data_IF_652403487894
#
_entry.id   IF_652403487894
#
_cell.length_a   1.000
_cell.length_b   1.000
_cell.length_c   1.000
_cell.angle_alpha   90.00
_cell.angle_beta   90.00
_cell.angle_gamma   90.00
#
_symmetry.space_group_name_H-M   'P 1'
#
loop_
_entity.id
_entity.type
_entity.pdbx_description
1 polymer ?
#
# COMPACT_ATOMS: atom_id res chain seq x y z
N UNK A 1 19.73 -16.62 0.98
CA UNK A 1 19.99 -15.55 1.73
C UNK A 1 21.08 -15.76 3.02
N UNK A 2 21.47 -14.75 2.61
CA UNK A 2 23.01 -14.36 3.47
C UNK A 2 22.56 -14.45 5.20
N UNK A 3 23.51 -15.60 5.00
CA UNK A 3 23.13 -15.89 6.70
C UNK A 3 24.66 -15.46 7.55
N UNK A 4 25.72 -14.71 6.71
CA UNK A 4 26.92 -14.05 7.66
C UNK A 4 26.06 -12.82 7.75
N UNK A 5 24.82 -12.25 6.70
CA UNK A 5 24.73 -10.66 7.68
C UNK A 5 23.63 -11.51 8.64
N UNK A 6 23.42 -12.35 8.81
CA UNK A 6 22.36 -12.44 10.27
C UNK A 6 23.06 -12.92 11.37
N UNK A 7 23.99 -13.27 11.24
CA UNK A 7 25.28 -13.84 12.20
C UNK A 7 25.88 -12.03 12.30
N UNK A 8 26.40 -11.37 11.46
CA UNK A 8 26.39 -10.09 12.11
C UNK A 8 25.61 -9.21 12.96
N UNK A 9 24.76 -9.11 12.25
CA UNK A 9 23.09 -8.48 13.03
C UNK A 9 22.90 -9.01 14.32
N UNK A 10 22.90 -10.39 14.64
CA UNK A 10 22.61 -10.87 15.85
C UNK A 10 23.79 -10.54 16.65
N UNK A 11 24.74 -10.38 16.57
CA UNK A 11 26.13 -9.74 16.57
C UNK A 11 26.08 -8.41 17.61
N UNK A 12 25.73 -7.51 16.29
CA UNK A 12 25.13 -5.93 16.83
C UNK A 12 24.55 -5.91 17.66
N UNK A 13 23.15 -6.26 18.13
CA UNK A 13 21.98 -6.63 18.45
C UNK A 13 22.70 -6.74 20.27
N UNK A 14 23.20 -8.15 19.97
CA UNK A 14 23.92 -8.35 21.76
C UNK A 14 24.75 -7.50 22.19
N UNK A 15 25.59 -6.94 21.27
CA UNK A 15 26.59 -6.06 21.60
C UNK A 15 25.80 -4.86 22.21
N UNK A 16 24.92 -4.33 21.74
CA UNK A 16 24.26 -3.27 21.96
C UNK A 16 23.24 -3.38 23.00
N UNK A 17 22.88 -4.49 23.41
CA UNK A 17 22.16 -5.14 24.80
C UNK A 17 23.08 -5.23 25.49
N UNK A 18 24.30 -4.99 25.71
CA UNK A 18 25.34 -5.64 26.43
C UNK A 18 25.52 -6.80 27.17
N UNK A 19 24.92 -7.94 26.32
CA UNK A 19 24.92 -9.60 26.52
C UNK A 19 26.03 -10.15 25.85
N UNK A 20 26.58 -10.98 26.97
CA UNK A 20 27.53 -11.85 26.43
C UNK A 20 27.14 -13.26 25.57
N UNK A 21 27.83 -13.86 25.01
CA UNK A 21 27.13 -15.09 24.50
C UNK A 21 26.51 -15.96 25.09
N UNK A 22 27.26 -16.18 25.99
CA UNK A 22 26.60 -17.12 26.96
C UNK A 22 25.41 -16.77 27.31
N UNK A 23 24.94 -15.46 27.90
CA UNK A 23 24.17 -15.00 28.52
C UNK A 23 22.68 -15.28 27.41
N UNK A 24 23.13 -14.48 25.68
CA UNK A 24 22.59 -14.80 24.39
C UNK A 24 21.93 -16.11 24.48
N UNK A 25 22.83 -17.14 25.02
CA UNK A 25 22.43 -18.89 24.36
C UNK A 25 21.58 -19.21 25.76
N UNK A 26 21.65 -18.68 26.67
CA UNK A 26 21.09 -19.45 28.06
C UNK A 26 19.64 -20.06 27.82
N UNK A 27 19.56 -21.61 28.04
CA UNK A 27 18.15 -21.91 28.02
C UNK A 27 17.80 -22.27 26.07
N UNK A 28 18.32 -21.89 25.04
CA UNK A 28 18.59 -21.42 23.93
C UNK A 28 19.11 -22.34 22.99
N UNK A 29 20.51 -22.62 23.17
CA UNK A 29 21.60 -23.10 23.07
C UNK A 29 22.99 -23.23 23.74
N UNK A 30 23.77 -24.02 23.18
CA UNK A 30 24.90 -23.66 23.69
C UNK A 30 26.03 -22.15 23.30
N UNK A 31 26.60 -21.86 24.03
CA UNK A 31 27.62 -20.60 23.67
C UNK A 31 28.51 -20.77 22.37
N UNK A 32 29.09 -21.50 22.59
CA UNK A 32 29.83 -22.59 21.51
C UNK A 32 28.57 -22.23 20.05
N UNK A 33 27.42 -22.34 19.70
CA UNK A 33 26.31 -22.23 19.10
C UNK A 33 25.88 -21.01 18.52
N UNK A 34 25.93 -20.38 19.36
CA UNK A 34 26.22 -18.49 19.04
C UNK A 34 27.41 -18.09 18.66
N UNK A 35 28.15 -18.37 18.54
CA UNK A 35 29.42 -18.24 18.42
C UNK A 35 29.76 -18.35 17.02
N UNK A 36 29.27 -19.68 16.63
CA UNK A 36 29.09 -20.40 15.09
C UNK A 36 28.05 -19.48 14.42
N UNK A 37 27.36 -19.03 15.19
CA UNK A 37 25.71 -18.37 14.22
C UNK A 37 26.26 -16.73 14.11
N UNK A 38 26.99 -16.46 14.77
CA UNK A 38 27.08 -14.83 14.86
C UNK A 38 28.33 -14.80 13.94
N UNK A 39 29.42 -16.16 13.38
CA UNK A 39 29.99 -15.86 12.34
C UNK A 39 29.67 -16.22 11.17
N UNK A 40 28.54 -16.91 10.76
CA UNK A 40 27.86 -17.55 9.75
C UNK A 40 28.50 -18.74 9.85
N UNK A 41 29.07 -19.50 10.54
CA UNK A 41 29.39 -21.09 10.50
C UNK A 41 28.88 -21.57 10.15
N UNK A 42 27.05 -21.79 10.98
CA UNK A 42 26.47 -22.45 11.36
C UNK A 42 24.74 -21.72 10.91
N UNK A 43 23.71 -22.69 10.29
CA UNK A 43 22.56 -22.12 10.33
C UNK A 43 21.47 -22.01 11.47
N UNK A 44 21.18 -21.33 11.81
CA UNK A 44 20.36 -21.68 13.30
C UNK A 44 18.86 -22.30 12.54
N UNK A 45 18.07 -23.34 13.47
CA UNK A 45 17.26 -23.97 13.20
C UNK A 45 15.83 -22.23 13.51
N UNK A 46 14.71 -22.60 12.87
CA UNK A 46 14.30 -21.83 13.18
C UNK A 46 13.38 -20.89 13.95
N UNK A 47 13.23 -22.34 15.07
CA UNK A 47 12.81 -22.17 16.49
C UNK A 47 14.02 -21.39 17.49
N UNK A 48 15.54 -21.58 17.02
CA UNK A 48 16.56 -20.99 17.54
C UNK A 48 16.52 -19.73 17.10
N UNK A 49 16.30 -19.32 15.88
CA UNK A 49 16.20 -18.11 15.25
C UNK A 49 15.10 -17.28 16.36
N UNK A 50 14.40 -17.68 16.07
CA UNK A 50 12.83 -17.13 16.64
C UNK A 50 13.67 -16.70 18.48
N UNK A 51 13.82 -18.05 19.16
CA UNK A 51 14.39 -17.50 20.72
C UNK A 51 15.12 -16.63 20.95
N UNK A 52 15.95 -16.83 19.93
CA UNK A 52 17.07 -15.23 20.06
C UNK A 52 16.60 -14.01 19.79
N UNK A 53 15.78 -14.12 18.71
CA UNK A 53 14.76 -12.70 18.32
C UNK A 53 14.06 -12.33 19.57
N UNK A 54 13.46 -13.17 20.10
CA UNK A 54 13.02 -12.68 21.64
C UNK A 54 13.90 -11.97 22.57
N UNK A 55 15.24 -12.81 22.81
CA UNK A 55 15.98 -12.55 23.86
C UNK A 55 16.53 -11.04 23.31
N UNK A 56 16.52 -10.56 22.06
CA UNK A 56 17.01 -9.36 21.75
C UNK A 56 15.83 -7.99 21.52
N UNK A 57 14.93 -8.52 22.08
CA UNK A 57 13.31 -7.65 21.86
C UNK A 57 13.14 -6.92 20.12
N UNK A 58 13.27 -8.44 19.15
CA UNK A 58 13.17 -8.21 17.71
C UNK A 58 12.40 -9.10 17.25
N UNK A 59 11.24 -8.47 16.51
CA UNK A 59 10.85 -9.80 15.56
C UNK A 59 11.68 -10.40 14.63
N UNK A 60 11.46 -11.88 14.81
CA UNK A 60 12.38 -12.56 13.99
C UNK A 60 12.29 -12.27 12.56
N UNK A 61 11.35 -11.77 11.59
CA UNK A 61 11.37 -10.77 10.59
C UNK A 61 12.41 -10.28 10.05
N UNK A 62 13.12 -9.41 11.22
CA UNK A 62 13.94 -8.70 11.38
C UNK A 62 15.12 -9.17 10.37
N UNK A 63 15.51 -10.42 10.62
CA UNK A 63 16.76 -11.46 10.90
C UNK A 63 16.60 -11.89 9.06
N UNK A 64 15.55 -12.64 8.98
CA UNK A 64 14.88 -12.66 7.28
C UNK A 64 15.09 -11.86 6.73
N UNK A 65 14.70 -10.59 6.91
CA UNK A 65 15.08 -9.18 5.89
C UNK A 65 16.48 -9.18 5.78
N UNK A 66 16.97 -8.54 6.79
CA UNK A 66 18.84 -8.70 6.41
C UNK A 66 19.70 -9.63 5.57
N UNK A 67 18.94 -10.96 6.01
CA UNK A 67 19.36 -12.29 5.07
C UNK A 67 19.05 -12.29 3.51
N UNK A 68 17.67 -11.90 3.57
CA UNK A 68 17.16 -12.04 1.84
C UNK A 68 17.20 -10.68 0.97
N UNK A 69 17.39 -9.77 1.61
CA UNK A 69 17.83 -8.05 0.55
C UNK A 69 18.89 -7.28 1.83
N UNK A 70 20.38 -7.79 0.90
CA UNK A 70 21.22 -6.39 0.96
C UNK A 70 20.96 -5.31 0.78
N UNK A 71 21.02 -4.51 2.41
CA UNK A 71 20.76 -2.83 2.35
C UNK A 71 19.20 -2.89 1.87
N UNK A 72 18.37 -3.67 3.10
CA UNK A 72 17.03 -3.63 2.76
C UNK A 72 15.97 -2.32 2.95
N UNK A 73 17.24 -1.51 4.77
CA UNK A 73 16.80 -0.43 4.92
C UNK A 73 16.67 0.29 3.50
N UNK A 74 17.52 0.44 2.64
CA UNK A 74 17.12 1.33 1.27
C UNK A 74 16.31 0.72 0.54
N UNK A 75 15.84 -0.38 0.19
CA UNK A 75 14.32 -0.87 -0.34
C UNK A 75 13.35 -0.66 0.58
N UNK A 76 13.35 -0.41 1.33
CA UNK A 76 12.09 0.02 2.29
C UNK A 76 12.19 1.23 2.27
N UNK A 77 13.02 2.66 2.11
CA UNK A 77 12.88 3.68 2.06
C UNK A 77 12.54 4.21 0.81
N UNK A 78 13.02 3.48 -0.65
CA UNK A 78 12.67 3.67 -1.59
C UNK A 78 11.28 3.48 -2.13
N UNK A 79 10.41 2.58 -1.35
CA UNK A 79 9.67 1.81 -1.06
C UNK A 79 8.58 2.70 -0.85
N UNK A 80 8.80 3.62 0.27
CA UNK A 80 8.29 4.39 0.99
C UNK A 80 8.33 5.93 0.51
N UNK A 81 9.29 6.19 -0.42
CA UNK A 81 8.77 7.22 -1.24
C UNK A 81 8.33 7.33 -2.49
N UNK A 82 7.82 6.42 -3.15
CA UNK A 82 7.43 5.92 -4.42
C UNK A 82 6.18 6.02 -3.29
N UNK A 83 5.28 4.99 -2.52
CA UNK A 83 4.42 5.31 -1.83
C UNK A 83 3.70 6.18 -1.81
N UNK A 84 4.30 7.67 -1.05
CA UNK A 84 4.26 8.98 -0.77
C UNK A 84 3.95 10.09 -2.38
N UNK A 85 4.78 9.76 -2.60
CA UNK A 85 5.07 10.58 -4.14
C UNK A 85 3.50 9.88 -4.68
N UNK A 86 2.92 8.72 -4.88
CA UNK A 86 1.84 7.66 -5.82
C UNK A 86 0.74 8.89 -4.73
N UNK A 87 0.82 8.82 -3.86
CA UNK A 87 -0.43 9.03 -2.70
C UNK A 87 -0.70 10.73 -3.23
N UNK A 88 0.37 11.22 -3.61
CA UNK A 88 0.40 12.96 -4.12
C UNK A 88 0.19 13.39 -5.00
N UNK A 89 0.22 12.18 -6.03
CA UNK A 89 0.14 12.27 -7.64
C UNK A 89 1.79 13.29 -7.91
N UNK A 90 2.58 12.88 -7.38
CA UNK A 90 3.66 13.68 -7.66
C UNK A 90 4.62 12.54 -8.70
N UNK A 91 4.17 12.70 -9.92
CA UNK A 91 4.69 11.66 -10.86
C UNK A 91 5.63 12.25 -11.57
N UNK A 92 6.31 12.97 -11.64
CA UNK A 92 7.40 13.56 -11.84
C UNK A 92 8.66 12.92 -10.76
N UNK A 93 8.06 12.96 -9.76
CA UNK A 93 9.49 12.20 -8.50
C UNK A 93 9.26 10.85 -8.43
N UNK A 94 8.09 10.30 -9.00
CA UNK A 94 8.12 8.55 -9.23
C UNK A 94 9.16 8.27 -10.17
N UNK A 95 8.99 9.48 -11.65
CA UNK A 95 9.71 8.74 -12.55
C UNK A 95 11.32 8.82 -12.19
N UNK A 96 12.07 10.12 -11.27
CA UNK A 96 12.72 10.26 -10.81
C UNK A 96 13.20 9.07 -9.85
N UNK A 97 12.98 9.09 -9.40
CA UNK A 97 12.98 8.03 -8.37
C UNK A 97 13.38 6.69 -9.13
N UNK A 98 12.23 5.96 -9.81
CA UNK A 98 12.41 4.87 -10.76
C UNK A 98 13.88 5.02 -11.66
N UNK A 99 13.86 6.22 -12.53
CA UNK A 99 14.62 6.30 -13.46
C UNK A 99 16.49 5.39 -12.52
N UNK A 100 16.82 6.34 -11.34
CA UNK A 100 17.73 5.80 -10.31
C UNK A 100 17.66 5.11 -10.13
N UNK A 101 16.75 3.85 -10.20
CA UNK A 101 16.68 2.59 -9.53
C UNK A 101 16.84 1.83 -10.95
N UNK A 102 16.53 1.91 -11.59
CA UNK A 102 16.74 1.22 -13.02
C UNK A 102 17.89 0.92 -13.36
N UNK A 103 19.03 0.80 -12.87
CA UNK A 103 20.36 0.42 -13.20
C UNK A 103 20.66 -0.76 -11.66
N UNK A 104 20.08 -0.80 -10.71
CA UNK A 104 20.39 -0.55 -9.33
C UNK A 104 20.27 -2.49 -9.05
N UNK A 105 21.24 -3.16 -8.82
CA UNK A 105 20.99 -4.56 -8.68
C UNK A 105 20.61 -4.98 -7.59
N UNK A 106 19.85 -4.28 -6.28
CA UNK A 106 19.02 -4.45 -5.46
C UNK A 106 17.70 -4.64 -6.11
N UNK A 107 17.57 -3.85 -7.10
CA UNK A 107 15.91 -3.95 -7.60
C UNK A 107 16.11 -5.11 -8.94
N UNK A 108 17.03 -5.50 -9.88
CA UNK A 108 17.29 -6.12 -10.83
C UNK A 108 17.29 -7.58 -10.51
N UNK A 109 17.89 -7.83 -9.57
CA UNK A 109 18.39 -9.18 -8.86
C UNK A 109 17.06 -9.87 -8.07
N UNK A 110 15.87 -9.35 -7.81
CA UNK A 110 14.82 -9.28 -6.93
C UNK A 110 13.78 -9.07 -7.74
N UNK A 111 12.70 -10.25 -7.89
CA UNK A 111 11.44 -10.21 -8.62
C UNK A 111 10.30 -9.35 -7.70
N UNK A 112 10.11 -9.21 -6.92
CA UNK A 112 9.62 -8.33 -5.81
C UNK A 112 9.61 -6.98 -6.08
N UNK A 113 11.48 -6.37 -5.90
CA UNK A 113 11.94 -5.47 -5.92
C UNK A 113 11.78 -4.63 -7.53
N UNK A 114 11.85 -5.43 -8.53
CA UNK A 114 11.66 -5.29 -10.05
C UNK A 114 10.29 -5.36 -10.14
N UNK A 115 9.33 -5.90 -9.35
CA UNK A 115 7.66 -5.38 -9.67
C UNK A 115 7.13 -4.68 -8.61
N UNK A 116 7.87 -3.83 -8.25
CA UNK A 116 7.63 -2.44 -7.31
C UNK A 116 7.80 -1.27 -8.82
N UNK A 117 9.52 -1.23 -9.06
CA UNK A 117 9.74 -0.53 -9.99
C UNK A 117 8.75 -0.02 -11.29
N UNK A 118 8.61 -2.00 -11.89
CA UNK A 118 7.80 -1.68 -13.05
C UNK A 118 6.38 -1.47 -12.75
N UNK A 119 5.98 -1.48 -11.98
CA UNK A 119 4.33 -1.17 -11.21
C UNK A 119 4.51 0.55 -11.49
N UNK A 120 5.48 1.38 -10.57
CA UNK A 120 5.77 2.92 -10.68
C UNK A 120 6.46 3.46 -12.03
N UNK A 121 6.64 2.58 -12.97
CA UNK A 121 7.04 2.90 -13.91
C UNK A 121 5.63 3.06 -15.19
N UNK A 122 4.98 1.69 -15.24
CA UNK A 122 3.85 1.83 -15.39
C UNK A 122 2.64 3.16 -15.37
N UNK A 123 2.59 3.58 -14.05
CA UNK A 123 1.80 4.55 -13.70
C UNK A 123 2.54 6.40 -13.69
N UNK A 124 4.09 6.07 -14.46
CA UNK A 124 4.22 7.25 -15.14
C UNK A 124 4.69 7.45 -16.04
N UNK A 125 4.23 6.53 -17.07
CA UNK A 125 4.74 6.29 -18.25
C UNK A 125 3.26 6.83 -19.31
N UNK A 126 1.93 6.37 -17.97
CA UNK A 126 0.62 6.63 -18.09
C UNK A 126 0.62 8.09 -18.13
N UNK A 127 0.80 9.07 -16.92
CA UNK A 127 0.73 10.20 -16.19
C UNK A 127 0.80 11.29 -17.15
N UNK A 128 2.23 11.06 -17.46
CA UNK A 128 3.57 11.99 -18.20
C UNK A 128 3.54 11.77 -19.46
N UNK A 129 3.25 10.47 -19.76
CA UNK A 129 3.55 10.15 -21.50
C UNK A 129 2.26 9.47 -22.00
N UNK A 130 1.23 9.41 -21.77
CA UNK A 130 0.21 9.66 -22.38
C UNK A 130 -0.26 7.95 -22.90
N UNK A 131 0.92 7.09 -22.21
CA UNK A 131 1.19 6.12 -23.24
C UNK A 131 -0.34 4.45 -22.79
N UNK A 132 -0.58 4.67 -23.24
CA UNK A 132 -1.81 3.64 -22.50
C UNK A 132 -1.31 2.12 -22.62
N UNK A 133 -0.68 1.93 -23.56
CA UNK A 133 -0.23 0.59 -24.04
C UNK A 133 0.77 0.10 -23.42
N UNK A 134 1.72 1.09 -23.05
CA UNK A 134 3.37 1.16 -22.77
C UNK A 134 2.64 0.76 -21.15
N UNK A 135 2.13 1.50 -20.44
CA UNK A 135 1.58 1.62 -19.55
C UNK A 135 1.25 -0.05 -19.12
N UNK A 136 0.19 0.13 -19.79
CA UNK A 136 -0.17 -1.54 -19.24
C UNK A 136 0.71 -2.22 -19.70
N UNK A 137 1.25 -2.67 -20.66
CA UNK A 137 2.43 -3.67 -21.01
C UNK A 137 3.32 -4.03 -19.48
N UNK A 138 3.77 -2.91 -19.03
CA UNK A 138 4.85 -2.66 -17.40
C UNK A 138 3.85 -3.05 -16.67
N UNK A 139 2.54 -3.27 -16.19
CA UNK A 139 2.15 -3.43 -14.94
C UNK A 139 1.26 -4.49 -15.53
N UNK A 140 1.22 -5.58 -16.59
CA UNK A 140 1.48 -7.02 -16.44
C UNK A 140 2.54 -7.53 -16.71
N UNK A 141 3.49 -7.09 -17.22
CA UNK A 141 5.00 -7.80 -17.03
C UNK A 141 5.16 -7.51 -15.10
N UNK A 142 4.79 -6.79 -14.45
CA UNK A 142 5.04 -6.07 -13.26
C UNK A 142 4.21 -7.18 -12.32
N UNK A 143 3.55 -7.45 -12.60
CA UNK A 143 2.14 -8.67 -12.49
C UNK A 143 2.69 -10.21 -12.65
N UNK A 144 3.36 -10.71 -13.39
CA UNK A 144 3.47 -11.71 -13.81
C UNK A 144 5.20 -12.09 -13.44
N UNK A 145 6.13 -10.71 -12.81
CA UNK A 145 6.88 -11.45 -12.05
C UNK A 145 6.64 -12.00 -10.87
N UNK A 146 5.82 -11.88 -10.08
CA UNK A 146 5.38 -12.67 -8.90
C UNK A 146 4.13 -13.07 -8.61
N UNK A 147 3.23 -13.19 -9.26
CA UNK A 147 2.38 -13.99 -9.58
C UNK A 147 2.02 -15.44 -9.98
N UNK A 148 1.47 -15.77 -8.93
CA UNK A 148 1.44 -17.67 -8.79
C UNK A 148 -0.14 -17.97 -8.62
N UNK A 149 -0.71 -18.91 -8.44
CA UNK A 149 -1.90 -19.05 -7.93
C UNK A 149 -2.67 -17.82 -7.45
N UNK A 150 -1.86 -17.42 -5.95
CA UNK A 150 -2.90 -16.32 -4.91
C UNK A 150 -2.13 -14.76 -5.58
N UNK A 151 -3.30 -13.97 -4.99
CA UNK A 151 -2.38 -12.50 -5.47
C UNK A 151 -2.34 -11.74 -4.41
N UNK A 152 -1.17 -11.42 -3.84
CA UNK A 152 -0.79 -10.48 -3.28
C UNK A 152 -0.91 -9.16 -2.90
N UNK A 153 -0.96 -8.35 -1.62
CA UNK A 153 -1.24 -7.07 -1.86
C UNK A 153 -0.72 -6.44 -3.06
N UNK A 154 0.64 -6.59 -3.51
CA UNK A 154 0.74 -6.20 -4.75
C UNK A 154 0.39 -6.28 -5.86
N UNK A 155 0.12 -7.71 -6.01
CA UNK A 155 -1.03 -7.79 -7.69
C UNK A 155 -2.09 -6.57 -7.56
N UNK A 156 -2.94 -6.39 -6.07
CA UNK A 156 -4.41 -5.70 -5.84
C UNK A 156 -4.06 -4.46 -6.13
N UNK A 157 -2.61 -3.87 -5.69
CA UNK A 157 -1.96 -2.72 -6.17
C UNK A 157 -1.86 -2.21 -7.30
N UNK A 158 -1.73 -3.34 -7.96
CA UNK A 158 -1.06 -3.18 -9.35
C UNK A 158 -2.08 -3.03 -10.47
N UNK A 159 -3.46 -4.04 -9.63
CA UNK A 159 -5.05 -3.80 -10.47
C UNK A 159 -5.43 -2.91 -10.19
N UNK A 160 -5.26 -1.86 -9.00
CA UNK A 160 -5.65 -0.99 -8.79
C UNK A 160 -5.69 0.40 -9.62
N UNK A 161 -4.17 0.45 -9.90
CA UNK A 161 -3.49 0.99 -11.15
C UNK A 161 -3.86 0.93 -12.15
N UNK A 162 -3.87 -0.41 -12.40
CA UNK A 162 -4.72 -0.49 -14.24
C UNK A 162 -6.02 0.34 -14.25
N UNK A 163 -7.21 -0.32 -13.08
CA UNK A 163 -8.50 -0.13 -13.50
C UNK A 163 -8.42 1.82 -13.28
N UNK A 164 -7.60 2.48 -12.98
CA UNK A 164 -7.44 3.56 -12.37
C UNK A 164 -7.11 4.34 -13.95
N UNK A 165 -6.32 4.09 -15.09
CA UNK A 165 -6.27 4.50 -15.74
C UNK A 165 -7.06 4.11 -16.89
N UNK A 166 -8.04 3.08 -16.70
CA UNK A 166 -9.11 2.89 -17.68
C UNK A 166 -10.15 3.65 -16.90
N UNK A 167 -10.17 4.13 -16.30
CA UNK A 167 -11.36 4.89 -15.53
C UNK A 167 -10.84 5.92 -16.18
N UNK A 168 -9.75 7.01 -16.05
CA UNK A 168 -9.63 7.81 -16.52
C UNK A 168 -9.31 8.22 -18.30
N UNK A 169 -9.10 7.20 -18.92
CA UNK A 169 -9.65 6.51 -20.18
C UNK A 169 -11.16 6.67 -20.59
N UNK A 170 -12.01 6.91 -19.70
CA UNK A 170 -13.40 6.55 -19.77
C UNK A 170 -14.02 5.22 -20.22
N UNK A 171 -13.13 4.51 -20.17
CA UNK A 171 -13.52 2.54 -20.25
C UNK A 171 -13.93 2.11 -18.73
N UNK A 172 -14.94 2.61 -18.57
CA UNK A 172 -15.55 2.58 -17.29
C UNK A 172 -15.86 0.39 -16.91
N UNK A 173 -16.22 0.23 -17.86
CA UNK A 173 -16.68 -1.12 -17.69
C UNK A 173 -15.46 -2.04 -17.60
N UNK A 174 -14.54 -1.88 -18.77
CA UNK A 174 -13.37 -2.42 -18.15
C UNK A 174 -12.41 -2.13 -16.81
N UNK A 175 -12.88 -1.06 -16.93
CA UNK A 175 -12.16 -0.52 -15.07
C UNK A 175 -12.91 -1.59 -14.35
N UNK A 176 -14.37 -1.87 -14.23
CA UNK A 176 -15.12 -2.59 -13.01
C UNK A 176 -14.60 -4.04 -13.07
N UNK A 177 -14.39 -4.53 -14.94
CA UNK A 177 -13.72 -5.85 -15.06
C UNK A 177 -12.43 -6.12 -14.42
N UNK A 178 -11.31 -5.01 -14.11
CA UNK A 178 -10.50 -4.96 -13.18
C UNK A 178 -10.51 -4.93 -11.76
N UNK A 179 -11.29 -4.28 -11.42
CA UNK A 179 -11.67 -4.13 -9.94
C UNK A 179 -12.51 -4.83 -9.63
N UNK A 180 -13.08 -6.11 -10.02
CA UNK A 180 -13.83 -6.97 -9.62
C UNK A 180 -12.95 -7.88 -9.16
N UNK A 181 -12.37 -8.92 -9.86
CA UNK A 181 -11.18 -9.51 -9.21
C UNK A 181 -10.26 -9.00 -8.70
N UNK A 182 -9.95 -8.04 -8.21
CA UNK A 182 -9.10 -7.37 -7.07
C UNK A 182 -9.76 -7.43 -5.91
N UNK A 183 -11.16 -7.45 -5.87
CA UNK A 183 -12.02 -7.21 -4.72
C UNK A 183 -12.40 -8.38 -4.23
N UNK A 184 -12.40 -9.88 -4.78
CA UNK A 184 -12.52 -11.06 -4.68
C UNK A 184 -11.24 -11.50 -4.31
N UNK A 185 -9.83 -11.01 -4.89
CA UNK A 185 -8.97 -11.82 -4.22
C UNK A 185 -8.67 -10.86 -2.66
N UNK A 186 -9.02 -9.53 -2.58
CA UNK A 186 -8.87 -9.17 -1.08
C UNK A 186 -8.90 -9.47 -0.12
N UNK A 187 -10.74 -10.25 -0.14
CA UNK A 187 -11.39 -11.42 0.63
C UNK A 187 -10.52 -12.61 1.13
N UNK A 188 -9.57 -13.06 -0.18
CA UNK A 188 -8.80 -13.91 0.65
C UNK A 188 -7.65 -13.57 1.28
N UNK A 189 -7.23 -13.07 1.51
CA UNK A 189 -6.09 -12.36 2.24
C UNK A 189 -6.57 -12.35 3.39
N UNK A 190 -5.84 -13.19 4.61
CA UNK A 190 -5.86 -12.98 6.34
C UNK A 190 -5.88 -12.01 6.89
N UNK A 191 -4.79 -11.23 6.38
CA UNK A 191 -4.18 -9.98 7.09
C UNK A 191 -3.70 -9.15 5.91
N UNK A 192 -3.70 -7.37 6.37
CA UNK A 192 -3.34 -6.52 4.99
C UNK A 192 -1.51 -5.69 5.61
N UNK A 193 -1.01 -5.85 5.33
CA UNK A 193 -0.04 -4.63 5.94
C UNK A 193 -0.23 -3.40 5.70
N UNK A 194 -0.91 -3.08 4.57
CA UNK A 194 -1.60 -1.61 4.19
C UNK A 194 -2.97 -1.79 4.27
N UNK A 195 -3.74 -1.29 5.57
CA UNK A 195 -4.57 -1.36 5.63
C UNK A 195 -5.22 -0.46 4.53
N UNK A 196 -4.81 1.21 3.88
CA UNK A 196 -5.14 1.90 3.27
C UNK A 196 -6.22 0.99 1.67
N UNK A 197 -5.74 -0.14 1.57
CA UNK A 197 -5.68 -0.73 0.15
C UNK A 197 -7.06 -1.48 0.06
N UNK A 198 -8.14 -1.86 0.77
CA UNK A 198 -9.52 -1.86 0.84
C UNK A 198 -10.40 -0.63 0.70
N UNK A 199 -9.73 0.30 1.14
CA UNK A 199 -10.75 1.68 1.15
C UNK A 199 -10.35 2.33 -0.09
N UNK A 200 -9.04 2.11 -0.66
CA UNK A 200 -8.78 3.03 -1.65
C UNK A 200 -9.24 1.84 -3.19
N UNK A 201 -9.72 0.71 -3.39
CA UNK A 201 -10.47 0.02 -4.19
C UNK A 201 -11.58 0.02 -3.90
N UNK A 202 -12.03 0.32 -2.52
CA UNK A 202 -13.94 0.58 -2.62
C UNK A 202 -14.34 1.76 -3.18
N UNK A 203 -13.29 2.97 -3.25
CA UNK A 203 -13.60 4.38 -3.29
C UNK A 203 -13.86 3.94 -4.89
N UNK A 204 -12.54 3.41 -6.03
CA UNK A 204 -12.10 3.57 -7.46
C UNK A 204 -13.43 2.65 -7.75
N UNK A 205 -13.83 1.73 -7.30
CA UNK A 205 -14.99 1.20 -7.27
C UNK A 205 -16.11 1.98 -7.48
N UNK A 206 -16.58 2.77 -6.30
CA UNK A 206 -17.76 3.52 -6.19
C UNK A 206 -17.85 4.54 -6.92
N UNK A 207 -16.52 5.23 -7.34
CA UNK A 207 -16.60 6.26 -8.64
C UNK A 207 -16.92 5.84 -9.15
N UNK A 208 -16.66 4.77 -10.14
CA UNK A 208 -16.79 4.34 -11.88
C UNK A 208 -18.20 3.90 -11.73
N UNK A 209 -18.82 3.45 -10.69
CA UNK A 209 -20.26 2.73 -10.14
C UNK A 209 -20.96 4.28 -10.29
N UNK A 210 -20.67 5.62 -10.04
CA UNK A 210 -21.15 6.74 -9.83
C UNK A 210 -21.26 6.98 -11.37
N UNK A 211 -20.41 7.13 -12.35
CA UNK A 211 -20.23 7.40 -13.49
C UNK A 211 -21.03 6.60 -14.42
N UNK A 212 -21.13 5.27 -14.33
CA UNK A 212 -22.24 4.33 -14.71
C UNK A 212 -23.72 4.27 -14.63
N UNK A 213 -23.95 5.46 -13.42
CA UNK A 213 -25.58 5.83 -12.94
C UNK A 213 -25.65 4.97 -12.04
N UNK A 214 -25.02 4.19 -11.29
CA UNK A 214 -25.11 2.81 -10.47
C UNK A 214 -25.28 3.56 -8.96
N UNK A 215 -26.03 4.25 -8.54
CA UNK A 215 -25.64 5.36 -7.78
C UNK A 215 -25.85 4.71 -6.63
N UNK A 216 -26.71 3.95 -6.02
CA UNK A 216 -26.84 2.85 -4.74
C UNK A 216 -25.89 1.99 -4.57
N UNK A 217 -25.13 1.58 -5.58
CA UNK A 217 -24.35 0.73 -5.35
C UNK A 217 -22.89 1.13 -5.08
N UNK A 218 -22.90 2.33 -5.74
CA UNK A 218 -21.38 3.29 -5.08
C UNK A 218 -21.65 3.57 -3.89
N UNK A 219 -22.98 3.93 -3.50
CA UNK A 219 -23.07 4.51 -2.02
C UNK A 219 -22.93 3.09 -0.88
N UNK A 220 -23.01 2.33 -1.59
CA UNK A 220 -22.74 0.74 -0.76
C UNK A 220 -20.93 0.73 -0.07
N UNK A 221 -20.81 0.61 -1.25
CA UNK A 221 -18.95 0.63 -1.21
C UNK A 221 -18.71 1.91 -0.70
N UNK A 222 -18.88 3.14 -0.76
CA UNK A 222 -18.26 3.79 -0.04
C UNK A 222 -18.82 3.59 1.67
N UNK A 223 -19.75 3.44 2.08
CA UNK A 223 -19.81 3.29 3.56
C UNK A 223 -19.68 2.06 4.09
N UNK A 224 -19.04 0.62 2.86
CA UNK A 224 -18.34 -0.20 3.62
C UNK A 224 -16.89 0.20 3.61
N UNK A 225 -16.71 1.20 2.71
CA UNK A 225 -15.06 2.00 2.91
C UNK A 225 -14.68 3.11 4.37
N UNK A 226 -15.79 3.62 4.67
CA UNK A 226 -15.99 4.12 5.52
C UNK A 226 -16.03 3.04 7.08
N UNK A 227 -16.76 2.69 6.92
CA UNK A 227 -16.87 1.39 8.31
C UNK A 227 -15.38 0.87 8.43
N UNK A 228 -14.85 0.51 7.54
CA UNK A 228 -13.80 0.08 7.48
C UNK A 228 -12.57 0.81 7.96
N UNK A 229 -12.40 2.14 7.40
CA UNK A 229 -11.77 3.22 7.66
C UNK A 229 -11.55 3.85 9.09
N UNK A 230 -12.86 3.26 9.82
CA UNK A 230 -13.18 3.78 11.25
C UNK A 230 -12.56 2.45 12.02
N UNK A 231 -13.27 1.45 11.83
CA UNK A 231 -11.91 0.08 12.25
C UNK A 231 -10.78 0.25 12.61
N UNK A 232 -10.28 1.21 11.60
CA UNK A 232 -8.90 0.59 11.48
C UNK A 232 -8.08 1.56 12.20
N UNK A 233 -8.90 2.70 12.46
CA UNK A 233 -8.34 4.26 13.39
C UNK A 233 -7.41 4.90 12.08
N UNK A 234 -7.88 4.84 10.68
CA UNK A 234 -7.92 5.53 9.33
C UNK A 234 -8.74 6.87 8.61
N UNK A 235 -7.90 7.99 8.70
CA UNK A 235 -8.05 8.92 8.22
C UNK A 235 -7.90 9.39 7.18
N UNK A 236 -7.13 7.82 6.64
CA UNK A 236 -6.65 8.48 5.03
C UNK A 236 -7.94 7.95 4.04
N UNK A 237 -8.67 9.04 2.93
CA UNK A 237 -9.69 8.60 1.98
C UNK A 237 -11.12 8.61 2.61
N UNK A 238 -11.14 8.94 4.31
CA UNK A 238 -12.52 9.07 5.13
C UNK A 238 -12.79 10.35 4.09
N UNK A 239 -12.57 11.15 3.96
CA UNK A 239 -13.13 12.52 4.30
C UNK A 239 -14.03 12.14 2.05
N UNK A 240 -12.89 12.25 1.52
CA UNK A 240 -13.17 11.42 0.06
C UNK A 240 -14.30 10.81 -0.12
N UNK A 241 -14.62 9.78 0.94
CA UNK A 241 -15.46 8.59 0.86
C UNK A 241 -16.59 9.40 1.44
N UNK A 242 -16.56 10.28 2.18
CA UNK A 242 -17.95 11.38 2.67
C UNK A 242 -18.36 12.12 2.04
N UNK A 243 -17.85 12.64 1.39
CA UNK A 243 -18.20 13.73 0.00
C UNK A 243 -18.86 12.65 -0.92
N UNK A 244 -17.92 11.56 -1.49
CA UNK A 244 -18.72 10.96 -2.81
C UNK A 244 -20.21 10.42 -2.38
N UNK A 245 -20.21 9.84 -0.83
CA UNK A 245 -21.45 9.47 -0.24
C UNK A 245 -22.32 10.90 -0.51
N UNK A 246 -21.98 11.97 -0.03
CA UNK A 246 -22.78 12.97 -0.49
C UNK A 246 -23.38 13.80 -2.11
N UNK A 247 -22.51 13.40 -2.97
CA UNK A 247 -22.21 13.94 -3.80
C UNK A 247 -23.35 12.84 -4.58
N UNK A 248 -23.24 11.29 -4.56
CA UNK A 248 -24.28 10.55 -4.89
C UNK A 248 -25.75 10.70 -4.65
N UNK A 249 -25.77 11.10 -3.06
CA UNK A 249 -27.25 11.77 -2.91
C UNK A 249 -27.88 12.47 -3.23
N UNK A 250 -26.77 13.76 -3.70
CA UNK A 250 -27.15 15.13 -4.43
C UNK A 250 -27.61 14.34 -5.77
N UNK A 251 -26.94 13.91 -6.43
CA UNK A 251 -27.54 12.60 -7.83
C UNK A 251 -28.69 12.67 -7.72
N UNK A 252 -29.19 11.68 -6.37
CA UNK A 252 -30.39 11.42 -6.13
C UNK A 252 -31.17 12.20 -5.25
N UNK A 253 -30.93 13.73 -5.71
CA UNK A 253 -31.81 14.42 -5.31
C UNK A 253 -32.29 14.72 -3.46
N UNK A 254 -31.34 13.98 -3.15
CA UNK A 254 -32.17 13.74 -1.52
C UNK A 254 -31.12 14.61 -0.91
N UNK A 255 -31.06 15.96 -0.74
CA UNK A 255 -30.06 17.46 -0.50
C UNK A 255 -29.94 17.07 0.96
N UNK A 256 -30.86 17.03 2.00
CA UNK A 256 -30.37 16.85 3.61
C UNK A 256 -29.30 15.63 3.34
N UNK A 257 -29.73 14.60 3.27
CA UNK A 257 -28.73 13.13 3.23
C UNK A 257 -27.28 13.49 2.53
N UNK A 258 -27.48 14.62 1.26
CA UNK A 258 -25.86 14.98 0.86
C UNK A 258 -25.60 15.78 1.77
N UNK A 259 -26.15 16.69 2.57
CA UNK A 259 -25.53 17.64 3.29
C UNK A 259 -24.86 17.05 4.25
N UNK A 260 -25.59 16.29 5.43
CA UNK A 260 -25.21 15.81 6.25
C UNK A 260 -23.73 15.09 5.68
N UNK A 261 -23.38 14.40 4.84
CA UNK A 261 -22.31 13.76 4.44
C UNK A 261 -21.56 14.75 4.20
N UNK A 262 -21.38 15.71 3.15
CA UNK A 262 -20.26 16.69 2.68
C UNK A 262 -19.95 17.59 4.21
N UNK A 263 -20.48 17.85 4.92
CA UNK A 263 -20.25 18.38 6.23
C UNK A 263 -19.19 17.56 7.41
N UNK A 264 -19.59 16.19 7.52
CA UNK A 264 -18.59 15.09 7.79
C UNK A 264 -17.37 15.43 7.13
N UNK A 265 -17.74 15.46 5.51
CA UNK A 265 -15.71 15.52 4.99
C UNK A 265 -15.19 16.32 5.01
N UNK A 266 -15.85 17.68 5.33
CA UNK A 266 -15.56 18.97 5.35
C UNK A 266 -14.68 18.99 6.95
N UNK A 267 -15.36 18.32 7.78
CA UNK A 267 -14.45 18.36 9.38
C UNK A 267 -13.41 17.54 9.15
N UNK A 268 -13.10 16.58 8.28
CA UNK A 268 -12.04 15.51 8.11
C UNK A 268 -10.91 16.11 7.00
N UNK A 269 -11.32 16.96 6.04
CA UNK A 269 -10.31 17.56 5.05
C UNK A 269 -9.69 18.73 5.95
N UNK A 270 -10.51 19.58 7.03
CA UNK A 270 -10.27 20.28 7.91
C UNK A 270 -8.93 19.98 8.67
N UNK A 271 -9.46 18.67 9.94
CA UNK A 271 -8.49 18.06 10.31
C UNK A 271 -7.16 17.52 9.38
N UNK A 272 -6.91 17.38 8.35
CA UNK A 272 -5.96 16.68 7.42
C UNK A 272 -5.56 17.42 6.85
N UNK A 273 -5.59 18.73 7.37
CA UNK A 273 -5.11 20.52 6.59
C UNK A 273 -4.92 20.11 4.79
N UNK A 274 -6.09 19.17 4.00
CA UNK A 274 -6.17 19.33 2.74
C UNK A 274 -7.03 20.43 2.59
N UNK A 275 -6.68 21.28 1.70
CA UNK A 275 -7.60 22.53 1.90
C UNK A 275 -8.28 22.28 0.16
N UNK A 276 -7.73 21.79 -0.51
CA UNK A 276 -8.51 21.09 -1.94
C UNK A 276 -9.49 21.91 -2.05
N UNK A 277 -10.17 20.82 -1.83
CA UNK A 277 -12.06 20.68 -1.11
C UNK A 277 -12.49 21.37 -0.35
N UNK A 278 -12.44 21.84 0.71
CA UNK A 278 -13.22 22.57 1.38
C UNK A 278 -13.88 23.71 0.98
N UNK A 279 -13.28 24.85 0.46
CA UNK A 279 -14.10 25.68 -0.46
C UNK A 279 -15.25 25.35 -1.46
N UNK A 280 -15.11 24.39 -2.32
CA UNK A 280 -15.91 23.97 -2.89
C UNK A 280 -17.10 23.01 -2.23
N UNK A 281 -16.33 22.48 -0.95
CA UNK A 281 -17.78 21.86 -0.39
C UNK A 281 -18.51 23.00 0.53
N UNK A 282 -17.87 23.86 1.04
CA UNK A 282 -18.61 24.97 1.32
C UNK A 282 -19.83 25.77 0.94
N UNK A 283 -19.09 26.00 -0.32
CA UNK A 283 -19.98 27.03 -1.33
C UNK A 283 -21.31 25.98 -1.66
N UNK A 284 -20.85 24.50 -1.67
CA UNK A 284 -21.98 23.33 -2.42
C UNK A 284 -22.89 23.43 -1.24
N UNK A 285 -22.75 23.50 -0.26
CA UNK A 285 -23.55 23.44 1.16
C UNK A 285 -24.30 24.59 1.50
N UNK A 286 -24.07 25.42 0.78
CA UNK A 286 -24.53 26.81 1.06
C UNK A 286 -25.76 26.98 -0.28
N UNK A 287 -25.34 27.11 -1.09
CA UNK A 287 -26.36 27.11 -2.18
C UNK A 287 -27.50 25.79 -1.37
N UNK A 288 -27.39 24.63 -0.71
CA UNK A 288 -28.63 24.13 -0.71
C UNK A 288 -29.53 25.04 0.47
N UNK A 289 -28.85 25.95 1.31
CA UNK A 289 -29.17 26.62 2.94
C UNK A 289 -30.18 27.94 1.85
N UNK A 290 -30.23 28.07 0.98
CA UNK A 290 -30.49 29.58 0.01
C UNK A 290 -32.00 28.56 -0.86
N UNK A 291 -31.95 27.43 -0.57
CA UNK A 291 -33.44 27.20 -1.55
C UNK A 291 -34.57 26.11 -0.77
N UNK A 292 -33.79 25.96 0.81
CA UNK A 292 -35.04 25.84 1.48
C UNK A 292 -35.77 27.05 2.47
#
# INVERSE_FOLDING_TARGET
>A
MNFSAIGDKIKELRKLMGLSQSELAHGICTQAQISKIEKGDVFPYASTLYLISQRLGVDVNYFFDIGTTPRIDYVQEVSRQLKLARRNLEYEEIYQIVKTEEKNALFLQNRKNLQLLLWHKGIYEYHLNKNVSKAFKLLDDAIQLTHDKVWSEREIEISLSKGIILFEEENLDDALSIYEPAKEQLKLLPYLQDDTIKSRLYYNLARTLTRLGKLDQSIRYCKQAIDYCIERDNLYLLGELHYHVGYNYELKKQIQIAKSYMEKALIIFELQMDEKYIQFIKKKISTWDVKN
#
